data_IF_945431982381
#
_entry.id   IF_945431982381
#
_cell.length_a   1.000
_cell.length_b   1.000
_cell.length_c   1.000
_cell.angle_alpha   90.00
_cell.angle_beta   90.00
_cell.angle_gamma   90.00
#
_symmetry.space_group_name_H-M   'P 1'
#
loop_
_entity.id
_entity.type
_entity.pdbx_description
1 polymer ?
#
# COMPACT_ATOMS: atom_id res chain seq x y z
N UNK A 1 -41.23 -5.56 -11.18
CA UNK A 1 -39.83 -5.35 -11.80
C UNK A 1 -39.65 -4.69 -10.79
N UNK A 2 -38.65 -5.38 -9.19
CA UNK A 2 -38.27 -5.02 -8.35
C UNK A 2 -36.64 -5.10 -8.87
N UNK A 3 -36.04 -4.32 -9.75
CA UNK A 3 -34.62 -4.21 -9.77
C UNK A 3 -33.75 -4.63 -8.35
N UNK A 4 -32.97 -5.60 -8.42
CA UNK A 4 -32.10 -5.83 -7.11
C UNK A 4 -31.27 -5.27 -7.33
N UNK A 5 -30.33 -4.58 -5.98
CA UNK A 5 -29.46 -3.57 -5.89
C UNK A 5 -28.24 -4.74 -6.11
N UNK A 6 -27.79 -4.03 -7.58
CA UNK A 6 -26.33 -4.28 -7.69
C UNK A 6 -25.31 -3.44 -6.65
N UNK A 7 -24.57 -4.99 -5.74
CA UNK A 7 -23.83 -4.76 -4.88
C UNK A 7 -22.20 -4.36 -5.52
N UNK A 8 -22.15 -3.19 -5.81
CA UNK A 8 -21.15 -2.60 -6.56
C UNK A 8 -19.92 -3.32 -5.44
N UNK A 9 -18.92 -3.92 -5.72
CA UNK A 9 -17.93 -4.44 -4.83
C UNK A 9 -16.94 -3.13 -4.88
N UNK A 10 -17.29 -1.54 -4.08
CA UNK A 10 -16.79 -0.54 -3.99
C UNK A 10 -15.16 -0.76 -3.55
N UNK A 11 -14.43 -0.36 -4.95
CA UNK A 11 -13.08 -0.07 -4.54
C UNK A 11 -12.11 0.40 -3.60
N UNK A 12 -11.47 0.02 -2.88
CA UNK A 12 -10.67 0.37 -1.57
C UNK A 12 -9.78 2.05 -2.32
N UNK A 13 -9.81 2.22 -3.81
CA UNK A 13 -9.46 3.60 -4.36
C UNK A 13 -10.66 4.52 -4.22
N UNK A 14 -11.51 4.26 -4.19
CA UNK A 14 -12.73 4.84 -4.25
C UNK A 14 -13.41 5.06 -2.90
N UNK A 15 -12.25 4.32 -1.27
CA UNK A 15 -12.92 4.38 -0.40
C UNK A 15 -12.30 6.12 0.19
N UNK A 16 -13.21 6.78 0.96
CA UNK A 16 -13.29 8.11 1.32
C UNK A 16 -12.46 8.44 2.79
N UNK A 17 -12.04 9.81 2.74
CA UNK A 17 -10.43 9.72 3.66
C UNK A 17 -11.74 9.78 5.35
N UNK A 18 -11.87 8.47 6.15
CA UNK A 18 -12.07 9.33 7.67
C UNK A 18 -11.61 9.77 8.26
N UNK A 19 -11.94 10.76 9.05
CA UNK A 19 -10.93 11.97 10.20
C UNK A 19 -11.71 11.27 10.97
N UNK A 20 -10.23 10.71 12.19
CA UNK A 20 -10.61 10.36 13.38
C UNK A 20 -11.30 11.01 14.22
N UNK A 21 -12.43 10.67 14.81
CA UNK A 21 -13.05 11.38 15.95
C UNK A 21 -12.85 11.65 17.36
N UNK A 22 -11.29 11.15 17.56
CA UNK A 22 -10.86 12.27 18.58
C UNK A 22 -9.07 11.81 18.30
N UNK A 23 -8.36 12.58 19.18
CA UNK A 23 -7.18 12.56 19.01
C UNK A 23 -6.42 10.86 19.02
N UNK A 24 -5.46 10.44 18.23
CA UNK A 24 -5.18 9.18 18.49
C UNK A 24 -3.00 9.12 18.97
N UNK A 25 -2.92 8.66 20.07
CA UNK A 25 -1.89 8.79 20.30
C UNK A 25 -0.73 8.21 19.63
N UNK A 26 0.53 8.34 19.98
CA UNK A 26 1.56 8.19 18.20
C UNK A 26 1.42 6.41 18.56
N UNK A 27 1.28 5.73 20.32
CA UNK A 27 1.72 4.62 20.62
C UNK A 27 0.01 3.47 19.60
N UNK A 28 -0.91 4.01 19.48
CA UNK A 28 -2.31 3.69 18.89
C UNK A 28 -1.91 3.94 17.14
N UNK A 29 -1.01 4.73 16.83
CA UNK A 29 -0.68 5.01 15.39
C UNK A 29 0.83 4.11 14.88
N UNK A 30 1.01 3.74 15.93
CA UNK A 30 2.34 2.64 15.59
C UNK A 30 1.63 1.16 15.76
N UNK A 31 0.67 0.87 16.58
CA UNK A 31 0.11 -0.39 16.65
C UNK A 31 -0.71 -0.34 16.01
N UNK A 32 -1.65 0.38 14.87
CA UNK A 32 -2.11 -0.17 13.93
C UNK A 32 -1.47 -0.29 12.91
N UNK A 33 -0.48 1.07 12.76
CA UNK A 33 0.41 0.41 10.94
C UNK A 33 1.40 -1.57 11.64
N UNK A 34 1.63 -1.88 13.10
CA UNK A 34 2.15 -2.95 13.44
C UNK A 34 1.23 -4.05 12.91
N UNK A 35 0.20 -3.56 13.11
CA UNK A 35 -1.45 -4.63 13.05
C UNK A 35 -1.64 -5.04 11.51
N UNK A 36 -1.58 -3.79 10.77
CA UNK A 36 -1.69 -3.52 9.01
C UNK A 36 -0.05 -4.78 8.38
N UNK A 37 1.00 -4.87 9.38
CA UNK A 37 1.91 -5.16 8.65
C UNK A 37 2.11 -7.03 9.19
N UNK A 38 1.58 -6.84 10.27
CA UNK A 38 0.86 -8.51 10.46
C UNK A 38 -0.10 -9.00 10.39
N UNK A 39 -1.00 -8.15 9.61
CA UNK A 39 -2.49 -8.75 8.63
C UNK A 39 -1.61 -9.08 7.39
N UNK A 40 -1.34 -8.58 6.98
CA UNK A 40 -0.76 -8.55 5.60
C UNK A 40 0.98 -9.58 4.99
N UNK A 41 0.71 -9.65 6.26
CA UNK A 41 1.82 -10.48 6.55
C UNK A 41 3.48 -9.96 5.94
N UNK A 42 3.52 -8.53 5.86
CA UNK A 42 4.81 -7.98 5.48
C UNK A 42 5.69 -8.00 6.12
N UNK A 43 6.71 -8.18 5.52
CA UNK A 43 8.31 -8.44 5.91
C UNK A 43 8.81 -6.87 6.10
N UNK A 44 10.07 -6.70 6.80
CA UNK A 44 10.83 -5.55 7.16
C UNK A 44 11.75 -5.19 5.66
N UNK A 45 11.49 -6.01 4.71
CA UNK A 45 12.74 -5.70 3.54
C UNK A 45 11.51 -5.17 2.60
N UNK A 46 12.39 -4.00 2.32
CA UNK A 46 11.86 -3.01 1.59
C UNK A 46 12.31 -3.50 -0.23
N UNK A 47 11.59 -3.91 -1.20
CA UNK A 47 11.67 -3.63 -2.73
C UNK A 47 11.78 -1.67 -3.29
N UNK A 48 12.72 -1.91 -4.11
CA UNK A 48 13.09 -0.42 -4.59
C UNK A 48 12.90 -1.10 -6.12
N UNK A 49 12.78 -0.22 -7.08
CA UNK A 49 12.46 -0.19 -8.80
C UNK A 49 13.41 1.35 -9.15
N UNK A 50 14.68 1.39 -9.08
CA UNK A 50 15.29 2.09 -9.98
C UNK A 50 14.39 2.71 -11.12
N UNK A 51 13.74 2.13 -11.85
CA UNK A 51 13.38 3.18 -13.14
C UNK A 51 12.55 3.83 -13.31
N UNK A 52 11.21 3.10 -11.71
CA UNK A 52 9.88 3.91 -11.61
C UNK A 52 10.12 5.01 -10.10
N UNK A 53 11.43 4.66 -9.25
CA UNK A 53 11.17 5.31 -8.38
C UNK A 53 10.09 4.41 -7.13
N UNK A 54 9.03 3.14 -7.26
CA UNK A 54 8.55 2.72 -6.04
C UNK A 54 9.47 2.35 -5.22
N UNK A 55 8.83 1.82 -4.18
CA UNK A 55 8.80 1.43 -3.26
C UNK A 55 8.28 0.58 -2.34
N UNK A 56 8.16 -0.55 -2.01
CA UNK A 56 6.76 -1.01 -1.07
C UNK A 56 7.64 -2.43 -0.41
N UNK A 57 7.04 -2.85 1.11
CA UNK A 57 7.60 -4.11 1.66
C UNK A 57 6.80 -5.24 1.45
N UNK A 58 7.60 -5.68 0.72
CA UNK A 58 7.42 -7.13 0.08
C UNK A 58 6.54 -8.24 1.39
N UNK A 59 5.93 -8.99 0.89
CA UNK A 59 5.29 -10.16 1.79
C UNK A 59 6.12 -11.12 2.27
N UNK A 60 6.36 -11.33 3.48
CA UNK A 60 7.19 -12.34 4.02
C UNK A 60 6.79 -13.78 4.19
N UNK A 61 8.19 -14.15 3.71
CA UNK A 61 8.48 -15.82 2.62
C UNK A 61 8.21 -15.77 1.02
N UNK A 62 7.99 -14.57 0.54
CA UNK A 62 7.81 -14.32 -1.08
C UNK A 62 8.94 -14.55 -1.31
N UNK A 63 8.95 -15.48 -2.66
CA UNK A 63 10.14 -15.55 -3.33
C UNK A 63 10.65 -13.75 -3.94
N UNK A 64 10.16 -13.27 -3.79
CA UNK A 64 10.59 -11.52 -3.46
C UNK A 64 11.80 -11.24 -2.65
N UNK A 65 11.21 -11.48 -1.31
CA UNK A 65 11.83 -11.15 0.01
C UNK A 65 13.06 -12.21 -0.31
N UNK A 66 12.84 -13.51 -0.64
CA UNK A 66 13.95 -14.20 -0.59
C UNK A 66 15.05 -14.33 -1.36
N UNK A 67 15.06 -13.64 -2.68
CA UNK A 67 16.05 -13.09 -3.85
C UNK A 67 16.68 -12.19 -2.70
N UNK A 68 15.69 -10.63 -2.81
CA UNK A 68 16.78 -9.54 -2.48
C UNK A 68 17.19 -9.75 -0.88
N UNK A 69 16.86 -10.63 -0.22
CA UNK A 69 17.92 -10.96 1.28
C UNK A 69 18.74 -11.94 0.67
N UNK A 70 19.01 -12.72 -0.35
CA UNK A 70 20.10 -13.29 -0.91
C UNK A 70 21.03 -12.30 -1.78
N UNK A 71 20.89 -11.79 -2.86
CA UNK A 71 21.49 -10.76 -3.70
C UNK A 71 21.69 -9.43 -2.62
N UNK A 72 21.17 -9.13 -1.92
CA UNK A 72 20.88 -7.82 -0.93
C UNK A 72 21.00 -6.65 -2.01
N UNK A 73 20.39 -6.85 -2.87
CA UNK A 73 19.83 -5.85 -4.15
C UNK A 73 18.26 -5.60 -4.17
N UNK A 74 17.64 -4.64 -3.66
CA UNK A 74 16.58 -4.40 -3.35
C UNK A 74 15.99 -4.16 -4.61
N UNK A 75 16.40 -3.97 -5.97
CA UNK A 75 15.76 -3.61 -7.26
C UNK A 75 15.87 -5.13 -7.62
N UNK A 76 15.09 -5.50 -7.76
CA UNK A 76 14.37 -7.29 -8.19
C UNK A 76 14.22 -7.27 -9.65
N UNK A 77 14.18 -6.04 -10.39
CA UNK A 77 13.51 -5.89 -11.81
C UNK A 77 12.43 -5.21 -12.42
N UNK A 78 11.36 -6.51 -11.05
CA UNK A 78 10.20 -6.52 -11.43
C UNK A 78 8.96 -5.94 -10.21
N UNK A 79 8.72 -4.68 -11.07
CA UNK A 79 7.94 -3.56 -9.97
C UNK A 79 5.91 -4.02 -9.75
N UNK A 80 6.00 -4.71 -8.30
CA UNK A 80 4.30 -5.14 -8.08
C UNK A 80 3.62 -4.11 -8.44
N UNK A 81 3.61 -2.63 -8.02
CA UNK A 81 3.30 -1.50 -8.49
C UNK A 81 2.59 -1.34 -9.97
N UNK A 82 3.76 -1.38 -10.83
CA UNK A 82 3.73 -1.22 -11.86
C UNK A 82 2.61 -2.19 -12.66
N UNK A 83 3.03 -3.48 -12.14
CA UNK A 83 1.97 -5.01 -12.61
C UNK A 83 0.81 -4.05 -12.04
N UNK A 84 0.55 -4.03 -11.05
CA UNK A 84 -1.08 -4.48 -10.75
C UNK A 84 -1.75 -2.57 -11.45
N UNK A 85 -0.85 -1.69 -11.35
CA UNK A 85 -1.34 -0.79 -12.08
C UNK A 85 -1.70 -0.84 -13.85
N UNK A 86 -0.78 -1.64 -14.50
CA UNK A 86 -1.05 -1.99 -15.24
C UNK A 86 -2.00 -2.74 -16.10
N UNK A 87 -2.21 -4.00 -14.92
CA UNK A 87 -3.09 -4.84 -15.30
C UNK A 87 -4.91 -4.39 -14.67
N UNK A 88 -4.86 -2.86 -14.57
CA UNK A 88 -6.17 -2.10 -13.79
C UNK A 88 -6.97 -2.25 -15.73
N UNK A 89 -8.20 -2.42 -15.59
CA UNK A 89 -8.57 -1.96 -16.86
C UNK A 89 -9.93 -1.00 -16.81
N UNK A 90 -9.90 0.03 -15.48
CA UNK A 90 -10.71 1.21 -15.26
C UNK A 90 -9.62 2.22 -15.32
N UNK A 91 -9.92 3.15 -15.68
CA UNK A 91 -8.86 4.34 -16.23
C UNK A 91 -8.60 5.29 -14.82
N UNK A 92 -10.04 5.49 -14.36
CA UNK A 92 -10.22 6.17 -13.23
C UNK A 92 -9.38 5.58 -12.02
N UNK A 93 -9.56 4.37 -12.14
CA UNK A 93 -9.56 4.20 -10.85
C UNK A 93 -7.62 3.80 -11.05
N UNK A 94 -7.38 3.61 -11.98
CA UNK A 94 -5.83 3.65 -13.06
C UNK A 94 -4.93 4.82 -12.26
N UNK A 95 -5.75 6.50 -12.52
CA UNK A 95 -4.94 7.40 -12.22
C UNK A 95 -5.26 7.44 -11.00
N UNK A 96 -6.39 6.66 -9.94
CA UNK A 96 -6.33 7.17 -8.45
C UNK A 96 -5.14 6.38 -7.65
N UNK A 97 -4.61 5.33 -8.59
CA UNK A 97 -3.92 3.99 -8.01
C UNK A 97 -2.44 4.95 -8.31
N UNK A 98 -2.60 5.28 -9.44
CA UNK A 98 -1.18 6.24 -9.60
C UNK A 98 -0.94 7.57 -8.98
N UNK A 99 -1.87 8.29 -8.48
CA UNK A 99 -2.18 9.58 -7.31
C UNK A 99 -1.71 8.68 -5.66
N UNK A 100 -1.93 7.57 -5.28
CA UNK A 100 -1.74 6.80 -4.49
C UNK A 100 -0.24 6.18 -3.90
N UNK A 101 -0.29 5.62 -4.93
CA UNK A 101 1.41 5.50 -5.39
C UNK A 101 2.69 6.15 -4.92
N UNK A 102 1.90 7.26 -5.71
CA UNK A 102 3.04 8.53 -5.91
C UNK A 102 2.87 9.03 -4.44
N UNK A 103 1.95 9.43 -4.11
CA UNK A 103 1.58 10.28 -2.68
C UNK A 103 2.54 9.21 -1.10
N UNK A 104 2.04 7.91 -1.08
CA UNK A 104 2.73 6.85 -0.74
C UNK A 104 4.49 6.78 -0.55
N UNK A 105 4.64 6.94 -2.00
CA UNK A 105 6.53 7.03 -1.87
C UNK A 105 7.05 8.34 -1.93
N UNK A 106 6.28 9.39 -1.94
CA UNK A 106 7.09 10.60 -1.29
C UNK A 106 6.58 10.92 0.30
N UNK A 107 5.95 10.01 1.00
CA UNK A 107 5.94 10.25 2.23
C UNK A 107 6.88 9.36 3.18
N UNK A 108 6.88 8.28 2.74
CA UNK A 108 7.66 7.20 3.38
C UNK A 108 8.88 6.91 2.82
N UNK A 109 9.54 7.74 1.75
CA UNK A 109 10.79 6.96 0.83
C UNK A 109 11.59 7.33 2.01
N UNK A 110 11.74 8.39 2.80
CA UNK A 110 12.49 8.42 4.03
C UNK A 110 11.58 8.17 4.98
N UNK A 111 11.65 7.55 6.42
CA UNK A 111 10.63 7.03 7.23
C UNK A 111 10.19 8.02 8.15
N UNK A 112 9.10 8.59 8.48
CA UNK A 112 8.59 9.42 9.23
C UNK A 112 9.05 9.62 10.58
N UNK A 113 9.41 10.63 10.97
CA UNK A 113 9.99 11.34 12.29
C UNK A 113 8.39 10.80 13.50
N UNK A 114 7.47 11.08 12.72
CA UNK A 114 6.09 11.18 13.69
C UNK A 114 4.92 11.00 12.83
N UNK A 115 4.37 9.91 12.97
CA UNK A 115 3.13 9.15 12.99
C UNK A 115 1.75 10.03 12.66
N UNK A 116 0.95 10.28 11.79
CA UNK A 116 0.08 10.89 12.00
C UNK A 116 -1.11 10.01 11.44
N UNK A 117 -2.41 9.78 11.66
CA UNK A 117 -3.78 9.03 11.39
C UNK A 117 -3.73 9.01 10.14
N UNK A 118 -3.58 9.94 9.33
CA UNK A 118 -3.40 10.20 7.69
C UNK A 118 -2.61 9.74 7.13
N UNK A 119 -1.34 9.27 7.49
CA UNK A 119 -0.11 8.59 7.01
C UNK A 119 -0.37 7.26 7.12
N UNK A 120 -1.38 6.66 8.53
CA UNK A 120 -1.27 5.33 8.80
C UNK A 120 -2.64 4.75 7.35
N UNK A 121 -3.49 6.05 7.51
CA UNK A 121 -4.71 5.44 6.41
C UNK A 121 -3.54 5.71 4.64
N UNK A 122 -3.17 6.38 4.95
CA UNK A 122 -2.48 6.38 3.19
C UNK A 122 -1.73 5.16 3.19
N UNK A 123 -0.71 4.55 4.37
CA UNK A 123 -0.34 3.21 4.19
C UNK A 123 -1.09 2.61 4.16
N UNK A 124 -2.01 1.98 5.21
CA UNK A 124 -3.24 1.12 4.77
C UNK A 124 -3.94 1.01 3.21
N UNK A 125 -4.16 1.88 3.22
CA UNK A 125 -5.04 1.80 1.63
C UNK A 125 -3.93 1.65 0.38
N UNK A 126 -2.70 1.79 0.57
CA UNK A 126 -1.94 1.83 0.04
C UNK A 126 -1.27 0.06 -0.09
N UNK A 127 -1.22 -0.74 0.42
CA UNK A 127 -0.50 -1.89 0.96
C UNK A 127 -2.16 -2.51 0.76
N UNK A 128 -3.52 -2.44 1.21
CA UNK A 128 -4.88 -3.20 1.19
C UNK A 128 -4.69 -3.17 -0.59
N UNK A 129 -4.51 -2.11 -1.31
CA UNK A 129 -5.06 -2.07 -2.46
C UNK A 129 -3.73 -2.84 -3.46
N UNK A 130 -2.65 -2.68 -2.79
CA UNK A 130 -1.60 -3.84 -3.73
C UNK A 130 -1.68 -5.23 -3.51
N UNK A 131 -1.96 -5.48 -2.32
CA UNK A 131 -1.67 -7.02 -1.54
C UNK A 131 -3.15 -7.78 -1.55
N UNK A 132 -4.67 -6.91 -1.29
CA UNK A 132 -5.82 -7.66 -1.20
C UNK A 132 -6.04 -7.80 -2.44
N UNK A 133 -7.00 -8.76 -2.93
CA UNK A 133 -7.75 -8.85 -4.37
C UNK A 133 -9.10 -8.60 -4.16
#
# INVERSE_FOLDING_TARGET
MESEPVLTTTSILDSEYVEPNRPISQNELLEMRNNLYRTLRLSKVRAEHGKCGHFYFVHKNSKKELEILKTKDSDSGKCSVCWKQYNMNNKDLKGKAVSLTNTYCNTFFTDPEYMTYRKVDLETVFYQWLYEK
#
